data_IF_415140763782
#
_entry.id   IF_415140763782
#
_cell.length_a   1.000
_cell.length_b   1.000
_cell.length_c   1.000
_cell.angle_alpha   90.00
_cell.angle_beta   90.00
_cell.angle_gamma   90.00
#
_symmetry.space_group_name_H-M   'P 1'
#
loop_
_entity.id
_entity.type
_entity.pdbx_description
1 polymer ?
#
# COMPACT_ATOMS: atom_id res chain seq x y z
N UNK A 1 31.14 34.98 47.14
CA UNK A 1 29.79 35.11 47.25
C UNK A 1 29.69 35.06 45.81
N UNK A 2 29.99 33.47 45.19
CA UNK A 2 29.39 33.31 44.02
C UNK A 2 27.31 33.54 43.79
N UNK A 3 27.31 33.94 42.81
CA UNK A 3 25.84 34.17 42.06
C UNK A 3 24.76 32.60 41.98
N UNK A 4 24.03 32.20 42.24
CA UNK A 4 23.79 30.95 41.96
C UNK A 4 23.13 30.71 40.46
N UNK A 5 24.42 29.42 40.27
CA UNK A 5 23.69 29.20 38.72
C UNK A 5 22.04 28.55 38.37
N UNK A 6 21.74 29.86 37.95
CA UNK A 6 19.89 29.44 37.70
C UNK A 6 20.12 28.56 36.64
N UNK A 7 19.44 27.02 37.10
CA UNK A 7 20.26 26.02 36.38
C UNK A 7 18.47 26.11 35.27
N UNK A 8 19.00 26.72 33.80
CA UNK A 8 17.77 26.50 33.19
C UNK A 8 17.75 25.13 32.67
N UNK A 9 16.43 24.89 34.09
CA UNK A 9 15.33 24.13 33.35
C UNK A 9 14.90 24.39 31.96
N UNK A 10 16.08 24.22 31.04
CA UNK A 10 14.98 24.06 29.48
C UNK A 10 13.71 23.17 29.95
N UNK A 11 12.39 23.45 30.16
CA UNK A 11 10.96 22.88 30.11
C UNK A 11 11.21 22.35 28.77
N UNK A 12 11.59 21.51 28.74
CA UNK A 12 11.26 20.35 27.47
C UNK A 12 9.62 20.79 26.84
N UNK A 13 9.59 21.31 25.49
CA UNK A 13 8.65 22.25 25.09
C UNK A 13 7.41 20.88 25.07
N UNK A 14 6.25 20.83 25.67
CA UNK A 14 5.19 20.09 26.34
C UNK A 14 4.89 18.78 24.76
N UNK A 15 5.21 17.87 24.95
CA UNK A 15 4.43 16.67 24.11
C UNK A 15 3.73 17.62 23.35
N UNK A 16 3.69 17.67 22.22
CA UNK A 16 2.13 17.94 21.82
C UNK A 16 1.84 16.87 20.95
N UNK A 17 0.57 17.16 20.79
CA UNK A 17 -0.19 16.11 20.57
C UNK A 17 -0.08 15.92 19.06
N UNK A 18 0.24 16.68 18.24
CA UNK A 18 1.04 16.32 16.94
C UNK A 18 1.87 15.45 17.09
N UNK A 19 3.73 15.78 17.78
CA UNK A 19 4.37 14.84 18.24
C UNK A 19 4.07 13.13 18.15
N UNK A 20 2.92 13.17 19.10
CA UNK A 20 2.37 11.50 19.71
C UNK A 20 1.10 11.45 18.27
N UNK A 21 0.92 12.01 17.56
CA UNK A 21 0.41 11.92 16.50
C UNK A 21 1.37 10.81 15.42
N UNK A 22 2.47 12.21 15.07
CA UNK A 22 3.39 11.62 14.01
C UNK A 22 3.83 10.45 14.67
N UNK A 23 4.66 9.62 15.80
CA UNK A 23 4.63 8.89 15.98
C UNK A 23 3.98 7.43 16.14
N UNK A 24 2.65 8.21 16.49
CA UNK A 24 1.68 6.84 15.31
C UNK A 24 1.67 6.74 14.35
N UNK A 25 1.54 7.83 13.64
CA UNK A 25 1.31 7.52 12.17
C UNK A 25 2.37 6.64 11.67
N UNK A 26 3.68 7.25 11.59
CA UNK A 26 4.74 6.29 11.76
C UNK A 26 5.49 5.10 12.11
N UNK A 27 4.62 4.60 12.87
CA UNK A 27 4.26 3.46 13.53
C UNK A 27 3.28 2.60 13.10
N UNK A 28 2.26 3.32 12.56
CA UNK A 28 1.34 2.27 11.68
C UNK A 28 2.28 2.31 10.07
N UNK A 29 2.71 3.48 9.39
CA UNK A 29 3.32 3.59 8.10
C UNK A 29 4.12 2.31 8.03
N UNK A 30 4.78 2.29 9.08
CA UNK A 30 6.51 0.97 9.48
C UNK A 30 5.53 -0.09 9.72
N UNK A 31 4.46 -0.37 10.22
CA UNK A 31 4.10 -1.46 10.47
C UNK A 31 3.03 -2.11 8.80
N UNK A 32 2.78 -1.24 8.58
CA UNK A 32 2.57 -1.10 7.62
C UNK A 32 3.05 -1.19 6.18
N UNK A 33 4.17 -1.25 5.91
CA UNK A 33 5.05 -1.09 4.72
C UNK A 33 5.88 -2.38 5.13
N UNK A 34 6.00 -2.80 6.78
CA UNK A 34 6.75 -4.26 6.75
C UNK A 34 6.09 -5.07 6.47
N UNK A 35 4.46 -5.10 6.91
CA UNK A 35 3.80 -6.12 5.95
C UNK A 35 3.47 -5.88 4.47
N UNK A 36 3.23 -5.22 3.80
CA UNK A 36 2.90 -4.78 2.28
C UNK A 36 4.33 -5.35 2.07
N UNK A 37 5.75 -5.13 1.62
CA UNK A 37 6.81 -5.63 1.09
C UNK A 37 6.86 -7.21 1.34
N UNK A 38 6.52 -8.23 1.93
CA UNK A 38 6.51 -9.79 2.10
C UNK A 38 4.45 -10.19 1.60
N UNK A 39 3.81 -9.16 1.05
CA UNK A 39 2.98 -9.83 0.65
C UNK A 39 2.65 -9.78 -0.63
N UNK A 40 3.49 -8.39 -1.12
CA UNK A 40 3.40 -8.28 -2.66
C UNK A 40 4.32 -9.18 -3.17
N UNK A 41 5.03 -9.91 -3.07
CA UNK A 41 5.85 -10.81 -4.18
C UNK A 41 4.77 -11.82 -4.13
N UNK A 42 3.93 -12.70 -3.28
CA UNK A 42 3.40 -13.83 -3.26
C UNK A 42 1.73 -13.45 -3.95
N UNK A 43 1.29 -12.24 -3.50
CA UNK A 43 -0.01 -11.66 -4.30
C UNK A 43 0.28 -11.74 -5.75
N UNK A 44 1.91 -10.76 -6.01
CA UNK A 44 1.88 -10.71 -7.03
C UNK A 44 2.21 -11.92 -8.04
N UNK A 45 2.77 -12.80 -7.54
CA UNK A 45 3.33 -14.02 -8.43
C UNK A 45 1.87 -14.82 -8.07
N UNK A 46 1.04 -14.87 -7.45
CA UNK A 46 -0.52 -15.67 -7.66
C UNK A 46 -1.20 -14.89 -9.02
N UNK A 47 -1.32 -13.97 -9.06
CA UNK A 47 -1.97 -12.71 -9.85
C UNK A 47 -1.56 -13.18 -11.59
N UNK A 48 0.11 -13.24 -11.62
CA UNK A 48 0.60 -13.83 -12.48
C UNK A 48 0.46 -14.94 -12.66
N UNK A 49 0.54 -15.94 -11.90
CA UNK A 49 0.36 -17.19 -12.43
C UNK A 49 -0.94 -17.30 -13.17
N UNK A 50 -2.59 -16.73 -12.23
CA UNK A 50 -3.84 -16.55 -12.52
C UNK A 50 -4.05 -16.16 -14.21
N UNK A 51 -3.16 -14.91 -14.37
CA UNK A 51 -3.37 -14.38 -15.63
C UNK A 51 -2.13 -15.46 -16.77
N UNK A 52 -1.01 -15.41 -16.79
CA UNK A 52 -0.13 -16.37 -17.46
C UNK A 52 -1.10 -17.79 -17.95
N UNK A 53 -1.01 -18.26 -16.70
CA UNK A 53 -1.33 -19.81 -16.33
C UNK A 53 -2.72 -20.17 -16.88
N UNK A 54 -3.60 -19.15 -16.50
CA UNK A 54 -4.75 -19.33 -16.76
C UNK A 54 -5.09 -18.95 -18.48
N UNK A 55 -4.56 -18.41 -18.81
CA UNK A 55 -4.77 -17.79 -20.52
C UNK A 55 -3.84 -19.00 -20.95
N UNK A 56 -2.94 -19.87 -21.03
CA UNK A 56 -2.49 -20.50 -21.68
C UNK A 56 -3.16 -22.29 -21.47
N UNK A 57 -3.71 -21.89 -20.05
CA UNK A 57 -4.48 -23.56 -19.78
C UNK A 57 -5.98 -23.08 -20.88
N UNK A 58 -6.37 -21.96 -21.07
CA UNK A 58 -7.51 -21.59 -22.07
C UNK A 58 -7.20 -21.60 -23.32
N UNK A 59 -6.46 -21.21 -24.00
CA UNK A 59 -5.58 -21.43 -25.23
C UNK A 59 -5.14 -22.85 -25.79
N UNK A 60 -4.82 -24.01 -24.96
CA UNK A 60 -4.43 -25.01 -25.28
C UNK A 60 -5.72 -26.02 -25.26
N UNK A 61 -6.85 -25.51 -24.07
CA UNK A 61 -8.35 -26.13 -24.19
C UNK A 61 -8.41 -27.06 -22.97
N UNK A 62 -7.50 -26.68 -22.08
CA UNK A 62 -6.92 -27.75 -20.48
C UNK A 62 -8.23 -27.09 -19.95
N UNK A 63 -8.49 -25.45 -19.87
CA UNK A 63 -9.65 -24.93 -18.98
C UNK A 63 -10.75 -24.35 -20.42
N UNK A 64 -12.27 -24.20 -20.00
CA UNK A 64 -13.27 -24.12 -20.66
C UNK A 64 -13.84 -23.20 -19.32
N UNK A 65 -13.68 -21.83 -19.02
CA UNK A 65 -14.39 -21.10 -18.07
C UNK A 65 -15.62 -21.36 -18.78
N UNK A 66 -16.80 -21.32 -17.81
CA UNK A 66 -18.59 -20.97 -18.23
C UNK A 66 -18.51 -19.58 -17.92
N UNK A 67 -17.48 -18.84 -18.03
CA UNK A 67 -17.48 -17.17 -17.50
C UNK A 67 -16.47 -16.95 -18.44
N UNK A 68 -15.95 -15.28 -19.18
CA UNK A 68 -15.51 -14.56 -19.66
C UNK A 68 -14.23 -14.67 -18.83
N UNK A 69 -13.62 -15.34 -19.08
CA UNK A 69 -12.06 -15.34 -18.63
C UNK A 69 -11.21 -13.86 -18.89
N UNK A 70 -10.44 -13.50 -17.91
CA UNK A 70 -10.08 -11.96 -17.67
C UNK A 70 -11.01 -10.85 -17.50
N UNK A 71 -12.39 -11.33 -17.38
CA UNK A 71 -13.69 -10.07 -16.99
C UNK A 71 -12.93 -9.65 -15.86
N UNK A 72 -13.28 -8.36 -15.25
CA UNK A 72 -13.19 -7.95 -13.88
C UNK A 72 -15.02 -8.19 -13.35
N UNK A 73 -15.61 -8.25 -14.09
CA UNK A 73 -17.09 -8.36 -13.96
C UNK A 73 -17.43 -9.57 -13.58
N UNK A 74 -17.33 -10.28 -14.33
CA UNK A 74 -17.30 -12.20 -14.70
C UNK A 74 -16.63 -13.44 -13.86
N UNK A 75 -15.66 -12.67 -13.60
CA UNK A 75 -13.96 -13.63 -13.33
C UNK A 75 -14.01 -13.00 -11.91
N UNK A 76 -14.48 -13.60 -10.86
CA UNK A 76 -14.82 -13.49 -9.37
C UNK A 76 -13.00 -13.99 -9.27
N UNK A 77 -12.40 -15.00 -9.92
CA UNK A 77 -10.68 -15.07 -9.12
C UNK A 77 -10.12 -13.87 -9.45
N UNK A 78 -10.17 -13.67 -10.92
CA UNK A 78 -9.54 -11.98 -11.15
C UNK A 78 -10.05 -11.00 -10.22
N UNK A 79 -11.09 -10.26 -9.98
CA UNK A 79 -11.82 -9.65 -9.34
C UNK A 79 -11.09 -9.56 -7.43
N UNK A 80 -11.00 -10.91 -7.05
CA UNK A 80 -10.36 -11.09 -5.86
C UNK A 80 -8.84 -10.92 -5.97
N UNK A 81 -8.06 -11.54 -6.83
CA UNK A 81 -6.61 -11.02 -7.04
C UNK A 81 -6.51 -9.83 -7.77
N UNK A 82 -7.21 -8.76 -8.03
CA UNK A 82 -7.08 -7.41 -8.23
C UNK A 82 -6.73 -6.66 -7.19
N UNK A 83 -8.52 -7.14 -6.53
CA UNK A 83 -8.52 -6.39 -5.40
C UNK A 83 -7.39 -6.33 -4.44
N UNK A 84 -7.07 -8.06 -4.13
CA UNK A 84 -6.03 -7.67 -3.07
C UNK A 84 -5.03 -7.16 -3.56
N UNK A 85 -4.43 -7.10 -4.56
CA UNK A 85 -3.59 -6.42 -5.17
C UNK A 85 -3.45 -4.99 -5.13
N UNK A 86 -4.68 -4.37 -5.55
CA UNK A 86 -5.15 -3.14 -5.39
C UNK A 86 -4.36 -2.67 -4.05
N UNK A 87 -5.50 -3.17 -2.89
CA UNK A 87 -4.73 -3.25 -1.66
C UNK A 87 -3.45 -3.15 -1.15
N UNK A 88 -2.68 -3.89 -1.47
CA UNK A 88 -1.55 -4.37 -1.11
C UNK A 88 -0.71 -2.81 -1.52
N UNK A 89 -1.04 -2.75 -3.16
CA UNK A 89 -0.32 -1.83 -3.53
C UNK A 89 -0.12 -0.29 -2.34
N UNK A 90 -2.04 -0.16 -2.78
CA UNK A 90 -2.33 1.12 -1.58
C UNK A 90 -1.88 1.75 -0.37
N UNK A 91 -1.56 0.11 0.15
CA UNK A 91 -1.41 0.19 1.75
C UNK A 91 0.58 0.48 1.67
N UNK A 92 0.93 -0.34 0.27
CA UNK A 92 2.43 -0.04 0.67
C UNK A 92 2.94 1.16 0.45
N UNK A 93 2.31 2.05 -0.91
CA UNK A 93 2.17 3.26 -1.17
C UNK A 93 1.74 4.46 -0.45
N UNK A 94 0.98 4.05 -0.06
CA UNK A 94 0.05 5.25 0.98
C UNK A 94 1.22 5.35 1.81
N UNK A 95 2.00 4.13 2.62
CA UNK A 95 2.56 4.26 3.81
C UNK A 95 4.03 4.59 3.39
N UNK A 96 4.67 4.77 2.19
CA UNK A 96 5.61 5.98 1.76
C UNK A 96 5.38 6.63 0.97
N UNK A 97 4.36 7.34 1.19
CA UNK A 97 3.92 8.53 0.59
C UNK A 97 3.84 9.33 2.08
N UNK A 98 3.08 8.58 3.65
CA UNK A 98 2.96 8.74 4.87
C UNK A 98 4.67 9.17 5.26
N UNK A 99 5.64 8.43 5.06
CA UNK A 99 6.57 8.40 5.56
C UNK A 99 7.04 9.84 5.57
N UNK A 100 7.16 9.94 3.70
CA UNK A 100 7.70 10.62 3.15
C UNK A 100 7.66 12.23 3.61
N UNK A 101 6.32 12.61 3.92
CA UNK A 101 6.00 13.68 4.37
C UNK A 101 6.44 14.04 5.90
N UNK A 102 6.34 12.97 6.66
CA UNK A 102 6.58 12.96 8.29
C UNK A 102 7.90 13.59 8.58
N UNK A 103 8.88 12.95 7.61
CA UNK A 103 11.13 13.00 7.34
C UNK A 103 10.91 14.78 6.40
N UNK A 104 10.05 15.07 6.62
CA UNK A 104 10.59 16.90 5.99
C UNK A 104 11.74 17.21 6.42
N UNK A 105 13.04 16.31 5.37
CA UNK A 105 13.98 17.44 6.64
C UNK A 105 15.50 17.18 5.67
N UNK A 106 15.49 15.71 5.28
CA UNK A 106 16.90 14.58 5.31
C UNK A 106 16.57 13.98 4.17
N UNK A 107 16.19 14.28 2.72
CA UNK A 107 16.41 13.38 1.40
C UNK A 107 16.59 14.30 -0.21
N UNK A 108 17.90 13.53 -0.41
CA UNK A 108 18.19 13.93 -1.85
C UNK A 108 17.48 13.67 -2.68
N UNK A 109 17.94 13.75 -3.72
CA UNK A 109 17.00 13.54 -5.55
C UNK A 109 16.59 12.44 -5.52
N UNK A 110 16.69 11.17 -5.36
CA UNK A 110 16.13 10.11 -4.66
C UNK A 110 14.78 9.87 -3.65
N UNK A 111 14.67 10.67 -3.15
CA UNK A 111 13.19 10.42 -1.86
C UNK A 111 12.44 11.28 -3.22
N UNK A 112 12.60 12.32 -4.27
CA UNK A 112 11.33 12.60 -4.93
C UNK A 112 11.17 11.96 -6.04
N UNK A 113 11.72 11.40 -6.64
CA UNK A 113 11.31 10.21 -7.45
C UNK A 113 10.49 8.93 -6.81
N UNK A 114 10.91 8.70 -5.01
CA UNK A 114 10.47 7.46 -4.88
C UNK A 114 8.94 8.29 -4.63
N UNK A 115 8.82 9.51 -4.02
CA UNK A 115 6.98 10.14 -4.00
C UNK A 115 6.32 9.84 -4.74
N UNK A 116 7.05 10.34 -5.81
CA UNK A 116 6.31 10.15 -7.45
C UNK A 116 6.22 8.89 -7.80
N UNK A 117 7.07 8.31 -7.86
CA UNK A 117 6.20 6.38 -7.83
C UNK A 117 5.19 5.83 -7.00
N UNK A 118 5.79 6.34 -6.04
CA UNK A 118 4.86 5.99 -5.11
C UNK A 118 3.05 6.41 -5.27
N UNK A 119 3.16 7.72 -5.40
CA UNK A 119 1.57 8.19 -6.08
C UNK A 119 1.07 7.17 -7.41
N UNK A 120 2.16 7.29 -8.18
CA UNK A 120 1.49 6.56 -9.46
C UNK A 120 0.99 4.97 -9.00
N UNK A 121 2.09 4.49 -8.33
CA UNK A 121 1.56 3.04 -7.83
C UNK A 121 -0.28 3.11 -6.59
N UNK A 122 0.03 4.45 -5.97
CA UNK A 122 -0.92 4.79 -5.39
C UNK A 122 -2.57 4.95 -5.77
N UNK A 123 -2.47 5.41 -7.02
CA UNK A 123 -3.24 5.87 -7.79
C UNK A 123 -3.56 4.59 -8.73
N UNK A 124 -2.77 3.69 -9.04
CA UNK A 124 -2.94 2.46 -9.90
C UNK A 124 -3.82 1.44 -9.31
N UNK A 125 -3.55 1.14 -7.66
CA UNK A 125 -3.77 0.23 -7.01
C UNK A 125 -5.21 0.83 -6.27
N UNK A 126 -5.79 2.53 -6.26
CA UNK A 126 -7.25 2.60 -6.25
C UNK A 126 -8.23 2.43 -7.52
N UNK A 127 -7.34 2.94 -8.69
CA UNK A 127 -8.17 2.40 -9.99
C UNK A 127 -8.20 0.83 -9.78
N UNK A 128 -7.55 -0.01 -9.48
CA UNK A 128 -7.80 -1.75 -9.54
C UNK A 128 -9.02 -2.06 -8.39
N UNK A 129 -8.60 -1.22 -7.21
CA UNK A 129 -9.62 -1.30 -6.34
C UNK A 129 -10.76 -1.16 -6.63
N UNK A 130 -11.27 0.25 -7.72
CA UNK A 130 -12.29 0.59 -8.08
C UNK A 130 -12.93 -0.44 -9.30
N UNK A 131 -12.60 -0.84 -10.07
CA UNK A 131 -12.82 -1.95 -11.18
C UNK A 131 -13.39 -3.20 -10.41
N UNK A 132 -12.88 -3.50 -9.44
CA UNK A 132 -12.64 -4.94 -8.29
C UNK A 132 -14.02 -4.80 -7.33
N UNK A 133 -14.27 -3.72 -7.05
CA UNK A 133 -14.75 -3.89 -5.80
C UNK A 133 -16.04 -4.40 -6.03
N UNK A 134 -16.89 -3.78 -7.01
CA UNK A 134 -18.09 -4.17 -7.37
C UNK A 134 -18.39 -5.99 -7.08
N UNK A 135 -17.37 -6.53 -8.17
CA UNK A 135 -17.34 -7.66 -8.32
C UNK A 135 -16.85 -8.67 -6.90
N UNK A 136 -16.23 -8.52 -5.98
CA UNK A 136 -15.78 -8.78 -4.83
C UNK A 136 -17.45 -8.52 -3.86
N UNK A 137 -17.63 -7.06 -3.59
CA UNK A 137 -19.03 -7.10 -2.60
C UNK A 137 -20.39 -7.83 -3.42
N UNK A 138 -20.66 -8.00 -4.30
CA UNK A 138 -21.17 -8.69 -5.07
C UNK A 138 -20.92 -10.83 -4.71
N UNK A 139 -19.72 -10.89 -4.35
CA UNK A 139 -19.59 -12.09 -3.65
C UNK A 139 -20.34 -12.48 -2.25
N UNK A 140 -20.32 -11.35 -1.56
CA UNK A 140 -21.02 -10.90 -0.04
C UNK A 140 -22.52 -10.98 0.09
N UNK A 141 -23.40 -10.85 -1.14
CA UNK A 141 -24.23 -10.32 -1.06
C UNK A 141 -25.03 -11.72 -1.81
#
# INVERSE_FOLDING_TARGET
>A
MEPPIESDEFELPTETRRGQAARAIERVCTTAARWSIPLFVPVGCLFFLYVAGGYTAVSVGMWTPEYEFLSPSEDVYLAWLGFGSGITICVGTGSLIGLAFLEEGEGGMHTELSILSAFVGFGFGAGIIRMTYTTVLATFL
#
